data_IF_558923273070
#
_entry.id   IF_558923273070
#
_cell.length_a   1.000
_cell.length_b   1.000
_cell.length_c   1.000
_cell.angle_alpha   90.00
_cell.angle_beta   90.00
_cell.angle_gamma   90.00
#
_symmetry.space_group_name_H-M   'P 1'
#
loop_
_entity.id
_entity.type
_entity.pdbx_description
1 polymer ?
#
# COMPACT_ATOMS: atom_id res chain seq x y z
N UNK A 1 7.10 -3.13 -20.67
CA UNK A 1 6.83 -3.40 -19.31
C UNK A 1 5.15 -2.49 -19.74
N UNK A 2 4.26 -2.73 -18.89
CA UNK A 2 2.80 -2.19 -19.48
C UNK A 2 2.67 -0.65 -19.03
N UNK A 3 1.74 0.12 -19.87
CA UNK A 3 1.45 1.69 -18.95
C UNK A 3 0.88 1.15 -17.69
N UNK A 4 -0.36 0.28 -17.35
CA UNK A 4 -0.52 -0.10 -16.39
C UNK A 4 0.19 -0.07 -14.80
N UNK A 5 1.38 -0.77 -15.43
CA UNK A 5 2.45 -1.35 -14.21
C UNK A 5 2.84 -0.28 -13.60
N UNK A 6 3.54 0.87 -14.61
CA UNK A 6 4.16 2.13 -14.27
C UNK A 6 2.96 2.96 -13.39
N UNK A 7 1.88 3.06 -13.77
CA UNK A 7 0.88 3.57 -12.78
C UNK A 7 0.79 3.01 -11.42
N UNK A 8 0.55 1.97 -11.69
CA UNK A 8 0.52 1.21 -10.03
C UNK A 8 1.47 1.11 -9.37
N UNK A 9 2.79 1.48 -10.07
CA UNK A 9 4.16 2.20 -9.13
C UNK A 9 4.04 2.94 -8.72
N UNK A 10 3.40 3.94 -9.21
CA UNK A 10 3.34 5.14 -8.79
C UNK A 10 2.37 5.89 -7.53
N UNK A 11 1.28 4.97 -7.52
CA UNK A 11 0.47 5.03 -6.28
C UNK A 11 0.89 4.38 -5.31
N UNK A 12 2.09 3.02 -5.43
CA UNK A 12 2.55 2.21 -4.59
C UNK A 12 3.48 3.52 -3.55
N UNK A 13 4.14 4.39 -4.53
CA UNK A 13 5.27 5.14 -4.04
C UNK A 13 4.46 6.18 -3.13
N UNK A 14 3.18 6.63 -3.74
CA UNK A 14 1.94 7.77 -2.69
C UNK A 14 1.78 6.96 -1.91
N UNK A 15 2.12 5.69 -1.61
CA UNK A 15 1.44 5.03 -0.91
C UNK A 15 2.40 4.87 1.11
N UNK A 16 3.66 5.18 0.38
CA UNK A 16 4.97 5.03 1.36
C UNK A 16 4.87 6.97 1.86
N UNK A 17 4.12 8.12 1.29
CA UNK A 17 3.18 8.81 2.18
C UNK A 17 2.87 8.98 3.30
N UNK A 18 1.78 7.78 3.52
CA UNK A 18 1.14 7.50 4.47
C UNK A 18 2.61 6.99 5.88
N UNK A 19 3.35 5.98 5.88
CA UNK A 19 4.12 5.81 6.90
C UNK A 19 4.84 7.52 7.00
N UNK A 20 5.48 7.96 6.45
CA UNK A 20 6.38 9.17 6.17
C UNK A 20 5.64 10.31 7.09
N UNK A 21 4.10 10.70 6.97
CA UNK A 21 3.40 11.63 7.38
C UNK A 21 3.13 11.02 8.68
N UNK A 22 3.04 9.58 9.02
CA UNK A 22 2.81 9.17 10.38
C UNK A 22 4.31 9.28 11.27
N UNK A 23 5.33 8.96 10.81
CA UNK A 23 6.15 9.46 11.43
C UNK A 23 6.58 10.79 11.69
N UNK A 24 6.41 11.47 10.86
CA UNK A 24 6.49 13.71 11.07
C UNK A 24 5.88 13.97 12.12
N UNK A 25 4.47 13.65 11.60
CA UNK A 25 3.36 14.54 12.42
C UNK A 25 2.98 13.53 13.90
N UNK A 26 2.50 14.67 14.69
CA UNK A 26 2.01 13.67 16.01
C UNK A 26 0.61 12.44 15.86
N UNK A 27 1.14 11.49 16.83
CA UNK A 27 0.51 10.65 16.39
C UNK A 27 -1.46 10.59 16.37
N UNK A 28 -1.80 11.42 16.56
CA UNK A 28 -2.92 12.07 17.29
C UNK A 28 -3.56 12.56 15.67
N UNK A 29 -3.21 13.86 15.23
CA UNK A 29 -3.15 14.04 14.12
C UNK A 29 -3.13 13.17 12.92
N UNK A 30 -2.13 12.18 12.89
CA UNK A 30 -1.99 10.64 12.16
C UNK A 30 -3.21 10.13 11.97
N UNK A 31 -4.08 9.97 13.37
CA UNK A 31 -4.84 8.97 13.56
C UNK A 31 -6.15 9.71 12.92
N UNK A 32 -6.14 11.22 12.95
CA UNK A 32 -7.31 11.70 12.56
C UNK A 32 -7.57 11.98 10.89
N UNK A 33 -6.35 11.86 10.78
CA UNK A 33 -6.15 12.20 8.91
C UNK A 33 -6.41 10.71 8.42
N UNK A 34 -6.18 9.67 8.94
CA UNK A 34 -6.00 8.57 8.53
C UNK A 34 -7.57 8.16 8.71
N UNK A 35 -8.33 8.25 10.01
CA UNK A 35 -9.96 8.13 9.71
C UNK A 35 -10.62 9.04 8.56
N UNK A 36 -10.16 10.21 8.63
CA UNK A 36 -10.99 10.99 7.61
C UNK A 36 -10.64 9.98 6.18
N UNK A 37 -9.39 10.06 5.69
CA UNK A 37 -9.00 9.45 4.79
C UNK A 37 -9.76 7.85 4.66
N UNK A 38 -9.68 7.47 5.71
CA UNK A 38 -10.83 6.03 5.55
C UNK A 38 -11.99 6.27 4.83
N UNK A 39 -12.44 7.60 5.54
CA UNK A 39 -13.93 7.76 5.68
C UNK A 39 -14.40 8.32 4.22
N UNK A 40 -13.35 8.96 3.52
CA UNK A 40 -13.64 9.30 2.07
C UNK A 40 -13.21 8.06 1.46
N UNK A 41 -12.94 7.11 1.26
CA UNK A 41 -12.12 5.86 0.58
C UNK A 41 -13.78 4.88 0.63
N UNK A 42 -14.07 4.81 1.86
CA UNK A 42 -15.40 4.14 1.97
C UNK A 42 -16.69 5.09 1.00
N UNK A 43 -16.68 6.12 1.05
CA UNK A 43 -18.15 6.62 0.47
C UNK A 43 -17.44 6.60 -1.02
N UNK A 44 -16.21 6.77 -1.45
CA UNK A 44 -15.86 6.44 -2.49
C UNK A 44 -16.30 4.99 -3.03
N UNK A 45 -15.93 4.01 -1.80
CA UNK A 45 -15.97 2.79 -2.36
C UNK A 45 -17.72 2.22 -2.37
N UNK A 46 -18.55 2.89 -1.70
CA UNK A 46 -20.33 2.96 -1.44
C UNK A 46 -20.65 3.64 -2.84
N UNK A 47 -20.13 4.96 -3.44
CA UNK A 47 -20.35 5.00 -4.45
C UNK A 47 -20.49 4.49 -5.49
N UNK A 48 -19.55 4.35 -5.96
CA UNK A 48 -18.70 3.40 -7.06
C UNK A 48 -19.82 1.85 -7.10
N UNK A 49 -20.45 1.87 -6.21
CA UNK A 49 -21.16 0.41 -6.55
C UNK A 49 -23.04 0.91 -6.85
N UNK A 50 -22.71 1.83 -6.26
CA UNK A 50 -24.23 2.37 -6.19
C UNK A 50 -24.72 3.50 -7.21
N UNK A 51 -23.81 4.30 -7.92
CA UNK A 51 -23.70 5.01 -9.37
C UNK A 51 -23.76 4.81 -10.16
N UNK A 52 -23.91 4.31 -11.25
CA UNK A 52 -23.42 3.77 -12.74
C UNK A 52 -22.41 4.80 -13.40
N UNK A 53 -23.14 6.06 -13.00
CA UNK A 53 -22.07 7.01 -13.95
C UNK A 53 -20.94 7.39 -12.69
N UNK A 54 -20.83 7.33 -11.76
CA UNK A 54 -19.85 7.45 -10.66
C UNK A 54 -18.72 6.26 -11.05
N UNK A 55 -19.30 5.22 -11.46
CA UNK A 55 -18.83 4.03 -11.51
C UNK A 55 -17.58 3.97 -12.87
N UNK A 56 -18.28 4.22 -13.60
CA UNK A 56 -17.74 4.37 -15.19
C UNK A 56 -16.81 5.89 -15.10
N UNK A 57 -16.60 6.48 -14.36
CA UNK A 57 -15.68 7.94 -14.06
C UNK A 57 -14.67 7.19 -13.15
N UNK A 58 -14.80 6.65 -12.28
CA UNK A 58 -13.84 6.01 -11.63
C UNK A 58 -13.05 5.13 -12.41
N UNK A 59 -13.50 3.88 -13.07
CA UNK A 59 -13.32 2.86 -13.90
C UNK A 59 -12.73 3.52 -14.92
N UNK A 60 -12.82 4.41 -15.71
CA UNK A 60 -11.79 5.70 -17.17
C UNK A 60 -11.01 5.99 -16.05
N UNK A 61 -10.43 6.81 -14.97
CA UNK A 61 -9.53 7.06 -13.76
C UNK A 61 -8.48 5.86 -13.39
N UNK A 62 -9.02 5.13 -12.92
CA UNK A 62 -8.34 4.25 -11.72
C UNK A 62 -8.37 2.71 -12.57
N UNK A 63 -9.14 2.58 -13.60
CA UNK A 63 -10.03 0.66 -13.92
C UNK A 63 -8.38 0.51 -14.51
N UNK A 64 -7.21 0.73 -15.04
CA UNK A 64 -6.14 0.41 -15.20
C UNK A 64 -5.48 -0.10 -14.17
N UNK A 65 -5.64 0.45 -12.69
CA UNK A 65 -4.90 0.37 -11.58
C UNK A 65 -5.65 -1.00 -10.74
N UNK A 66 -6.84 -1.63 -10.86
CA UNK A 66 -7.71 -2.72 -10.40
C UNK A 66 -7.17 -3.62 -10.53
N UNK A 67 -7.15 -4.46 -9.60
CA UNK A 67 -7.15 -5.95 -10.38
C UNK A 67 -8.31 -6.68 -10.60
N UNK A 68 -8.35 -7.73 -11.07
CA UNK A 68 -9.99 -8.02 -11.51
C UNK A 68 -11.06 -8.19 -10.46
N UNK A 69 -10.74 -8.95 -9.10
CA UNK A 69 -11.30 -8.77 -8.47
C UNK A 69 -11.43 -7.96 -7.48
N UNK A 70 -10.69 -6.71 -7.43
CA UNK A 70 -10.85 -5.35 -6.98
C UNK A 70 -11.69 -4.40 -7.64
N UNK A 71 -12.45 -4.93 -9.10
CA UNK A 71 -13.62 -4.18 -9.64
C UNK A 71 -14.50 -3.84 -8.99
N UNK A 72 -14.94 -5.31 -8.51
CA UNK A 72 -16.36 -5.56 -7.81
C UNK A 72 -16.02 -5.78 -6.43
N UNK A 73 -14.46 -5.69 -5.73
CA UNK A 73 -14.33 -6.11 -4.19
C UNK A 73 -14.12 -4.53 -3.77
N UNK A 74 -13.57 -5.10 -2.85
CA UNK A 74 -13.01 -3.60 -2.01
C UNK A 74 -11.69 -3.39 -2.50
N UNK A 75 -11.09 -2.06 -2.74
CA UNK A 75 -10.22 -1.70 -3.45
C UNK A 75 -8.52 -1.61 -2.26
N UNK A 76 -7.46 -2.01 -2.96
CA UNK A 76 -6.35 -2.50 -2.46
C UNK A 76 -5.70 -0.77 -1.39
N UNK A 77 -6.25 0.20 -1.89
CA UNK A 77 -6.37 1.57 -1.35
C UNK A 77 -7.16 1.61 0.02
N UNK A 78 -8.29 0.80 0.18
CA UNK A 78 -9.05 1.49 1.33
C UNK A 78 -8.71 0.09 2.26
N UNK A 79 -8.31 -1.07 1.81
CA UNK A 79 -7.63 -2.05 2.73
C UNK A 79 -6.34 -1.12 3.09
N UNK A 80 -5.58 -0.42 2.34
CA UNK A 80 -4.27 0.03 3.40
C UNK A 80 -4.46 1.23 4.19
N UNK A 81 -5.51 1.81 4.00
CA UNK A 81 -6.60 2.81 4.76
C UNK A 81 -6.59 2.60 6.04
N UNK A 82 -7.53 1.31 6.01
CA UNK A 82 -7.91 0.08 7.30
C UNK A 82 -7.09 -0.17 8.12
N UNK A 83 -5.65 -0.75 7.55
CA UNK A 83 -4.88 -1.40 7.84
C UNK A 83 -4.00 -0.01 8.39
N UNK A 84 -3.75 0.69 8.18
CA UNK A 84 -2.94 1.97 8.54
C UNK A 84 -3.77 2.62 10.23
N UNK A 85 -5.04 2.70 9.92
CA UNK A 85 -5.77 3.05 11.10
C UNK A 85 -5.61 1.96 12.00
N UNK A 86 -6.17 0.75 11.39
CA UNK A 86 -5.64 -0.45 12.71
C UNK A 86 -4.41 -0.52 13.05
N UNK A 87 -3.51 -0.55 12.56
CA UNK A 87 -1.63 -0.54 13.09
C UNK A 87 -1.77 0.69 14.43
N UNK A 88 -2.17 1.47 13.90
CA UNK A 88 -1.93 3.20 14.62
C UNK A 88 -2.66 3.38 15.93
N UNK A 89 -3.90 2.14 15.64
CA UNK A 89 -4.48 2.16 17.14
C UNK A 89 -3.93 1.32 18.11
N UNK A 90 -3.27 0.25 17.74
CA UNK A 90 -3.10 -1.23 18.19
C UNK A 90 -1.64 -0.98 18.74
N UNK A 91 -0.61 -0.36 17.67
CA UNK A 91 1.05 -0.35 18.62
C UNK A 91 1.37 0.91 18.44
N UNK A 92 2.71 1.16 18.60
CA UNK A 92 3.19 2.22 18.94
C UNK A 92 3.48 2.54 17.61
N UNK A 93 3.63 4.10 17.69
CA UNK A 93 4.36 4.86 16.47
C UNK A 93 5.26 4.16 15.46
N UNK A 94 5.87 3.81 16.38
CA UNK A 94 7.32 3.38 16.01
C UNK A 94 6.93 2.06 15.18
N UNK A 95 6.38 0.72 15.72
CA UNK A 95 5.91 -0.12 15.28
C UNK A 95 4.53 -0.32 14.22
N UNK A 96 3.89 1.05 14.05
CA UNK A 96 3.01 0.91 12.85
C UNK A 96 3.49 1.84 12.07
N UNK A 97 4.69 2.57 11.89
CA UNK A 97 5.55 2.86 10.74
C UNK A 97 6.11 2.08 10.08
N UNK A 98 7.02 1.06 11.19
CA UNK A 98 7.76 -0.05 10.16
C UNK A 98 6.92 -1.20 9.50
N UNK A 99 5.92 -1.50 10.02
CA UNK A 99 4.44 -2.49 9.71
C UNK A 99 4.44 -1.69 7.93
N UNK A 100 3.91 -0.16 7.84
CA UNK A 100 3.55 0.26 6.97
C UNK A 100 4.41 0.31 6.08
N UNK A 101 5.98 0.78 6.41
CA UNK A 101 7.07 0.89 5.40
C UNK A 101 7.69 -0.66 4.69
N UNK A 102 7.38 -1.92 5.46
CA UNK A 102 7.48 -3.18 5.29
C UNK A 102 6.14 -3.22 4.10
N UNK A 103 5.05 -3.08 4.30
CA UNK A 103 3.93 -3.29 3.24
C UNK A 103 4.07 -2.73 2.05
N UNK A 104 4.49 -0.98 2.23
CA UNK A 104 4.67 -0.27 0.97
C UNK A 104 6.17 -0.46 0.27
N UNK A 105 7.19 -0.49 0.78
CA UNK A 105 8.27 -0.53 0.03
C UNK A 105 8.91 -2.58 0.07
N UNK A 106 8.70 -2.50 0.82
CA UNK A 106 9.12 -4.38 1.35
C UNK A 106 8.10 -4.98 -0.06
N UNK A 107 6.76 -5.11 0.37
CA UNK A 107 6.25 -5.60 -1.08
C UNK A 107 6.32 -4.98 -2.54
N UNK A 108 6.64 -3.90 -2.51
CA UNK A 108 6.82 -3.27 -3.78
C UNK A 108 8.24 -3.67 -4.38
N UNK A 109 9.12 -4.10 -3.55
CA UNK A 109 10.52 -4.33 -3.55
C UNK A 109 10.23 -5.79 -3.79
N UNK A 110 9.69 -6.88 -3.46
CA UNK A 110 9.47 -8.12 -3.55
C UNK A 110 8.63 -8.35 -5.39
N UNK A 111 7.65 -7.27 -5.39
CA UNK A 111 6.90 -7.05 -6.74
C UNK A 111 8.19 -7.29 -7.65
N UNK A 112 8.95 -6.35 -7.85
CA UNK A 112 9.81 -5.38 -8.77
C UNK A 112 11.01 -6.36 -9.08
N UNK A 113 11.58 -7.34 -7.93
CA UNK A 113 12.68 -8.21 -8.13
C UNK A 113 12.00 -9.44 -8.32
N UNK A 114 10.78 -9.58 -7.94
CA UNK A 114 9.84 -10.78 -8.09
C UNK A 114 9.92 -11.25 -9.27
N UNK A 115 9.24 -10.16 -9.98
CA UNK A 115 8.99 -10.35 -11.38
C UNK A 115 10.05 -9.82 -12.24
N UNK A 116 10.75 -9.01 -12.26
CA UNK A 116 12.20 -8.57 -13.05
C UNK A 116 13.07 -9.51 -13.28
N UNK A 117 13.64 -10.34 -12.01
CA UNK A 117 14.56 -11.17 -11.65
C UNK A 117 14.36 -12.43 -11.27
N UNK A 118 12.81 -12.78 -11.00
CA UNK A 118 12.75 -14.16 -10.23
C UNK A 118 12.79 -15.20 -11.38
N UNK A 119 13.62 -16.45 -10.93
CA UNK A 119 13.67 -17.51 -11.36
C UNK A 119 13.26 -18.91 -10.95
N UNK A 120 13.52 -19.16 -9.60
CA UNK A 120 13.47 -19.92 -8.51
C UNK A 120 11.89 -19.26 -7.88
N UNK A 121 10.75 -20.24 -8.70
CA UNK A 121 9.51 -20.27 -7.84
C UNK A 121 9.25 -20.90 -6.52
N UNK A 122 8.90 -20.27 -5.48
CA UNK A 122 8.30 -21.22 -4.53
C UNK A 122 6.71 -21.51 -4.11
N UNK A 123 5.93 -20.48 -5.18
CA UNK A 123 4.51 -21.19 -4.74
C UNK A 123 3.85 -20.09 -5.76
N UNK A 124 3.16 -20.62 -6.52
CA UNK A 124 2.68 -19.83 -7.64
C UNK A 124 3.65 -18.89 -8.28
N UNK A 125 3.24 -17.29 -7.87
CA UNK A 125 4.22 -16.78 -8.68
C UNK A 125 4.77 -15.71 -7.67
N UNK A 126 5.28 -16.62 -6.93
CA UNK A 126 6.22 -16.28 -5.75
C UNK A 126 7.45 -16.88 -5.70
N UNK A 127 8.34 -16.17 -5.67
CA UNK A 127 9.93 -16.18 -6.09
C UNK A 127 10.71 -16.12 -5.02
N UNK A 128 12.15 -16.84 -5.15
CA UNK A 128 13.09 -16.65 -3.90
C UNK A 128 13.75 -15.53 -4.04
N UNK A 129 13.78 -14.69 -5.56
CA UNK A 129 14.30 -13.52 -5.34
C UNK A 129 13.68 -12.37 -4.93
N UNK A 130 12.18 -12.83 -5.08
CA UNK A 130 11.20 -11.36 -4.49
C UNK A 130 11.48 -11.69 -3.00
N UNK A 131 11.35 -12.89 -2.37
CA UNK A 131 11.30 -12.86 -0.91
C UNK A 131 12.79 -12.28 -0.40
N UNK A 132 13.92 -12.55 -0.85
CA UNK A 132 15.26 -12.15 -0.41
C UNK A 132 14.60 -10.05 -0.61
N UNK A 133 14.57 -9.93 -1.58
CA UNK A 133 14.30 -8.42 -2.22
C UNK A 133 13.54 -7.70 -1.23
N UNK A 134 12.11 -8.67 -0.44
CA UNK A 134 11.68 -7.96 0.48
C UNK A 134 12.06 -8.10 1.96
N UNK A 135 12.75 -8.81 2.35
CA UNK A 135 14.01 -9.51 3.51
C UNK A 135 14.67 -8.64 3.54
N UNK A 136 15.58 -8.41 2.65
CA UNK A 136 17.10 -6.96 2.36
C UNK A 136 16.33 -5.54 2.17
N UNK A 137 14.85 -5.11 1.94
CA UNK A 137 14.66 -4.17 1.99
C UNK A 137 13.96 -3.77 3.04
N UNK A 138 12.87 -4.41 3.64
CA UNK A 138 12.58 -4.43 5.11
C UNK A 138 13.42 -4.00 6.23
N UNK A 139 15.09 -5.30 5.91
CA UNK A 139 15.94 -5.41 7.02
C UNK A 139 17.00 -3.51 7.50
N UNK A 140 17.21 -3.20 5.93
CA UNK A 140 17.62 -2.13 5.63
C UNK A 140 16.74 -0.81 6.44
N UNK A 141 15.07 -1.03 6.11
CA UNK A 141 14.40 0.50 6.49
C UNK A 141 14.27 0.16 7.80
N UNK A 142 14.28 -1.18 8.76
CA UNK A 142 14.01 -1.05 10.13
C UNK A 142 15.90 -0.40 10.64
N UNK A 143 17.23 -0.67 9.92
CA UNK A 143 18.26 -0.05 10.73
C UNK A 143 17.85 1.30 10.15
N UNK A 144 17.55 2.06 9.59
CA UNK A 144 17.51 3.17 9.03
C UNK A 144 16.39 4.02 10.20
N UNK A 145 15.70 3.53 10.42
CA UNK A 145 14.68 4.10 11.31
C UNK A 145 14.94 4.00 13.10
N UNK A 146 15.78 2.60 13.38
CA UNK A 146 16.62 2.53 14.69
C UNK A 146 17.64 3.50 14.53
N UNK A 147 18.16 4.06 13.51
CA UNK A 147 19.34 4.89 13.75
C UNK A 147 18.71 6.33 13.92
N UNK A 148 17.12 6.61 14.00
CA UNK A 148 17.51 8.36 14.35
C UNK A 148 17.09 8.42 15.57
N UNK A 149 17.69 9.08 16.48
CA UNK A 149 17.90 9.14 17.85
C UNK A 149 16.20 9.94 18.28
#
# INVERSE_FOLDING_TARGET
>A
MGKGEIKRKVIHFTCTLIPVGIHHLPIDLSRKILISLLLVAIVVEVARRTLPFFRDLFMRFFGGMLRDYEVRGITGATYLLLSAAFVTFLFSKNIAVLSLLFLTVGDASATVFGRARGRKKIYKDKTLEGTAAFFLTSLLVALALRYEP
#
